data_IF_668147098627
#
_entry.id   IF_668147098627
#
_cell.length_a   1.000
_cell.length_b   1.000
_cell.length_c   1.000
_cell.angle_alpha   90.00
_cell.angle_beta   90.00
_cell.angle_gamma   90.00
#
_symmetry.space_group_name_H-M   'P 1'
#
loop_
_entity.id
_entity.type
_entity.pdbx_description
1 polymer ?
#
# COMPACT_ATOMS: atom_id res chain seq x y z
N UNK A 1 0.16 -37.23 17.41
CA UNK A 1 1.42 -36.20 17.63
C UNK A 1 1.00 -35.99 19.13
N UNK A 2 2.76 -36.12 20.07
CA UNK A 2 2.56 -36.51 21.52
C UNK A 2 1.72 -34.90 21.94
N UNK A 3 1.45 -34.97 22.91
CA UNK A 3 0.88 -33.74 24.27
C UNK A 3 1.92 -32.95 24.35
N UNK A 4 3.36 -33.49 24.77
CA UNK A 4 4.17 -32.37 24.33
C UNK A 4 4.38 -31.18 23.29
N UNK A 5 3.80 -32.10 22.25
CA UNK A 5 4.44 -31.21 20.86
C UNK A 5 3.35 -29.83 20.78
N UNK A 6 1.92 -30.04 21.54
CA UNK A 6 0.50 -29.45 21.35
C UNK A 6 1.02 -28.54 22.32
N UNK A 7 1.74 -28.78 23.61
CA UNK A 7 1.60 -27.69 24.78
C UNK A 7 2.75 -26.58 24.17
N UNK A 8 3.92 -27.06 23.32
CA UNK A 8 4.74 -26.45 22.72
C UNK A 8 4.23 -25.04 21.95
N UNK A 9 3.48 -25.63 21.17
CA UNK A 9 2.95 -25.40 20.10
C UNK A 9 1.74 -23.93 20.68
N UNK A 10 1.15 -24.09 21.74
CA UNK A 10 0.20 -23.77 22.76
C UNK A 10 0.68 -22.35 23.60
N UNK A 11 2.27 -22.67 24.09
CA UNK A 11 3.20 -21.74 24.47
C UNK A 11 3.96 -20.52 23.66
N UNK A 12 4.36 -20.92 22.58
CA UNK A 12 4.99 -19.71 21.50
C UNK A 12 3.90 -18.87 20.96
N UNK A 13 2.53 -19.77 20.55
CA UNK A 13 1.25 -19.19 20.44
C UNK A 13 0.78 -17.61 21.05
N UNK A 14 1.45 -18.27 22.62
CA UNK A 14 0.95 -17.51 23.85
C UNK A 14 2.00 -16.43 23.55
N UNK A 15 3.10 -16.89 24.11
CA UNK A 15 4.37 -15.37 23.47
C UNK A 15 4.21 -14.48 22.88
N UNK A 16 3.85 -15.19 21.05
CA UNK A 16 3.81 -14.29 20.35
C UNK A 16 2.84 -12.83 20.41
N UNK A 17 1.36 -13.66 20.83
CA UNK A 17 0.35 -12.26 21.35
C UNK A 17 0.95 -11.82 22.46
N UNK A 18 2.09 -12.00 23.30
CA UNK A 18 2.01 -11.04 24.52
C UNK A 18 3.41 -10.39 23.78
N UNK A 19 3.83 -10.46 22.58
CA UNK A 19 4.65 -9.65 22.04
C UNK A 19 3.99 -8.84 21.16
N UNK A 20 2.88 -9.16 20.87
CA UNK A 20 1.98 -8.22 19.60
C UNK A 20 1.13 -7.32 20.53
N UNK A 21 1.08 -8.07 21.87
CA UNK A 21 0.29 -6.88 23.39
C UNK A 21 1.35 -5.97 23.67
N UNK A 22 2.57 -5.96 23.66
CA UNK A 22 3.67 -5.06 23.95
C UNK A 22 3.75 -4.28 22.79
N UNK A 23 4.24 -4.38 21.29
CA UNK A 23 4.18 -3.74 20.79
C UNK A 23 2.98 -2.30 20.53
N UNK A 24 1.79 -3.16 20.85
CA UNK A 24 0.64 -2.63 20.75
C UNK A 24 0.49 -1.02 22.14
N UNK A 25 0.68 -1.84 23.09
CA UNK A 25 1.15 -1.10 24.34
C UNK A 25 1.64 -0.07 24.32
N UNK A 26 3.19 -0.31 23.41
CA UNK A 26 4.12 1.23 23.39
C UNK A 26 4.14 1.96 21.78
N UNK A 27 3.03 1.49 20.78
CA UNK A 27 2.11 2.50 19.59
C UNK A 27 1.14 3.08 19.91
N UNK A 28 0.62 2.56 21.06
CA UNK A 28 -1.22 3.74 20.55
C UNK A 28 -0.55 5.10 22.09
N UNK A 29 -0.68 5.94 21.78
CA UNK A 29 0.08 7.62 22.42
C UNK A 29 -1.26 7.43 23.16
N UNK A 30 -0.93 7.47 24.53
CA UNK A 30 -1.44 8.25 25.78
C UNK A 30 -1.75 9.77 25.68
N UNK A 31 -2.95 10.28 25.98
CA UNK A 31 -3.00 11.11 25.66
C UNK A 31 -2.81 11.60 27.46
N UNK A 32 -2.53 12.60 27.22
CA UNK A 32 -2.39 13.50 28.70
C UNK A 32 -3.40 14.35 28.73
N UNK A 33 -4.41 13.91 30.12
CA UNK A 33 -5.43 15.10 30.30
C UNK A 33 -5.19 16.61 31.60
N UNK A 34 -5.16 17.67 30.78
CA UNK A 34 -4.44 18.93 31.08
C UNK A 34 -5.43 19.13 33.04
N UNK A 35 -4.42 19.62 33.84
CA UNK A 35 -5.04 20.31 34.77
C UNK A 35 -3.95 21.38 34.83
N UNK A 36 -4.55 22.56 35.03
CA UNK A 36 -3.98 23.99 35.12
C UNK A 36 -3.77 23.77 37.17
N UNK A 37 -2.64 24.82 36.94
CA UNK A 37 -2.70 26.06 38.60
C UNK A 37 -1.46 26.47 38.48
N UNK A 38 -1.33 27.71 38.41
CA UNK A 38 -0.35 29.06 38.69
C UNK A 38 0.78 29.37 39.38
N UNK A 39 1.36 29.90 39.00
CA UNK A 39 1.92 31.34 39.69
C UNK A 39 3.70 30.95 40.62
N UNK A 40 4.54 31.68 40.06
CA UNK A 40 5.30 32.48 40.77
C UNK A 40 6.65 32.67 40.01
N UNK A 41 7.05 33.76 39.73
CA UNK A 41 8.68 33.92 39.62
C UNK A 41 10.18 33.59 40.42
N UNK A 42 10.84 34.05 40.04
CA UNK A 42 12.25 34.41 39.99
C UNK A 42 13.54 33.62 39.13
N UNK A 43 14.08 34.74 39.00
CA UNK A 43 15.16 35.27 38.07
C UNK A 43 16.12 34.90 38.38
N UNK A 44 17.08 33.49 37.64
CA UNK A 44 18.49 33.61 38.02
C UNK A 44 19.04 33.52 36.35
N UNK A 45 19.90 33.76 36.05
CA UNK A 45 20.64 33.72 34.67
C UNK A 45 21.78 32.52 34.54
N UNK A 46 21.59 31.39 34.45
CA UNK A 46 22.76 30.27 33.86
C UNK A 46 22.73 29.86 32.71
N UNK A 47 23.55 29.87 31.74
CA UNK A 47 23.68 29.50 31.08
C UNK A 47 23.54 27.93 30.70
N UNK A 48 22.34 27.77 29.87
CA UNK A 48 23.03 26.17 29.93
C UNK A 48 22.06 26.62 28.63
N UNK A 49 22.59 25.79 27.61
CA UNK A 49 22.65 24.77 26.01
C UNK A 49 20.61 24.71 26.25
N UNK A 50 19.97 25.36 25.12
CA UNK A 50 18.54 25.45 24.67
C UNK A 50 18.71 24.31 24.66
N UNK A 51 18.20 22.97 24.86
CA UNK A 51 17.44 21.67 24.21
C UNK A 51 15.95 22.37 24.30
N UNK A 52 15.59 22.93 23.78
CA UNK A 52 14.14 23.90 23.31
C UNK A 52 13.51 22.53 21.99
N UNK A 53 12.81 22.05 22.06
CA UNK A 53 12.26 21.12 21.24
C UNK A 53 11.34 22.31 20.10
N UNK A 54 11.82 22.59 19.97
CA UNK A 54 11.85 23.66 18.31
C UNK A 54 12.33 22.78 17.02
N UNK A 55 11.32 21.38 16.89
CA UNK A 55 11.94 21.37 15.97
C UNK A 55 12.24 22.26 14.40
N UNK A 56 13.56 23.13 14.61
CA UNK A 56 13.81 24.01 13.13
C UNK A 56 14.19 23.34 12.19
N UNK A 57 12.91 22.63 11.32
CA UNK A 57 13.59 22.44 10.07
C UNK A 57 14.76 22.74 9.33
N UNK A 58 15.34 22.73 9.37
CA UNK A 58 16.88 23.38 8.07
C UNK A 58 16.68 23.02 7.00
N UNK A 59 16.34 24.00 5.73
CA UNK A 59 16.21 23.73 4.64
C UNK A 59 17.46 24.00 4.12
N UNK A 60 17.39 22.50 2.98
CA UNK A 60 18.83 22.61 2.27
C UNK A 60 18.67 22.57 1.13
N UNK A 61 17.44 22.01 0.19
CA UNK A 61 17.38 22.64 -1.46
C UNK A 61 16.14 22.35 -1.41
N UNK A 62 15.61 23.15 -2.42
CA UNK A 62 14.32 23.95 -2.74
C UNK A 62 14.37 22.85 -4.49
N UNK A 63 13.58 21.84 -4.87
CA UNK A 63 13.27 21.25 -6.19
C UNK A 63 12.36 20.86 -6.46
N UNK A 64 12.36 21.94 -7.47
CA UNK A 64 10.64 21.85 -7.89
C UNK A 64 10.21 20.47 -9.15
N UNK A 65 9.22 19.91 -9.04
CA UNK A 65 8.90 18.85 -9.76
C UNK A 65 9.07 19.02 -11.38
N UNK A 66 8.77 20.34 -11.42
CA UNK A 66 8.69 20.39 -12.70
C UNK A 66 9.83 20.84 -13.36
N UNK A 67 11.04 21.13 -12.79
CA UNK A 67 12.32 21.25 -12.74
C UNK A 67 12.83 20.06 -13.19
N UNK A 68 12.80 18.66 -12.58
CA UNK A 68 13.64 17.72 -12.24
C UNK A 68 13.61 16.95 -13.73
N UNK A 69 14.52 16.86 -14.20
CA UNK A 69 15.38 15.95 -15.55
C UNK A 69 14.96 14.35 -15.24
N UNK A 70 15.80 13.88 -14.27
CA UNK A 70 16.32 12.55 -13.87
C UNK A 70 15.94 12.63 -12.15
N UNK A 71 16.00 11.24 -11.89
CA UNK A 71 16.70 10.59 -10.29
C UNK A 71 17.01 9.40 -10.36
N UNK A 72 17.65 9.41 -10.09
CA UNK A 72 18.71 7.83 -9.92
C UNK A 72 18.94 7.64 -8.29
N UNK A 73 19.03 6.41 -8.11
CA UNK A 73 18.86 5.65 -6.59
C UNK A 73 20.09 4.51 -7.01
N UNK A 74 21.13 4.98 -6.38
CA UNK A 74 22.85 4.11 -6.66
C UNK A 74 22.77 3.06 -5.37
N UNK A 75 22.80 2.03 -5.09
CA UNK A 75 23.02 1.01 -3.90
C UNK A 75 24.08 0.45 -4.56
N UNK A 76 24.98 0.15 -2.91
CA UNK A 76 26.02 -0.71 -3.42
C UNK A 76 27.05 -0.02 -4.14
N UNK A 77 26.68 1.21 -5.02
CA UNK A 77 27.97 1.33 -5.65
C UNK A 77 27.20 0.87 -7.55
N UNK A 78 25.98 0.66 -7.14
CA UNK A 78 24.97 0.55 -8.59
C UNK A 78 24.00 1.11 -8.81
N UNK A 79 23.47 1.05 -9.78
CA UNK A 79 22.27 2.02 -10.04
C UNK A 79 21.38 0.94 -9.41
N UNK A 80 20.42 1.20 -8.90
CA UNK A 80 19.15 0.39 -8.73
C UNK A 80 17.74 0.73 -9.45
N UNK A 81 17.82 1.79 -9.98
CA UNK A 81 16.84 2.00 -10.83
C UNK A 81 16.99 4.06 -11.11
N UNK A 82 16.52 4.34 -12.33
CA UNK A 82 16.71 5.73 -12.81
C UNK A 82 15.42 6.10 -13.61
N UNK A 83 14.80 7.06 -12.90
CA UNK A 83 13.27 7.94 -13.61
C UNK A 83 14.15 8.60 -14.48
N UNK A 84 13.38 9.00 -15.84
CA UNK A 84 13.62 10.06 -16.62
C UNK A 84 12.12 10.98 -16.97
N UNK A 85 12.11 12.33 -16.82
CA UNK A 85 11.30 13.48 -17.41
C UNK A 85 11.76 13.83 -18.37
N UNK A 86 11.13 13.68 -19.84
CA UNK A 86 11.31 14.45 -21.23
C UNK A 86 10.22 15.48 -21.20
N UNK A 87 9.18 15.61 -20.78
CA UNK A 87 8.37 16.38 -20.72
C UNK A 87 7.42 16.44 -19.24
N UNK A 88 7.21 17.81 -19.17
CA UNK A 88 6.11 17.76 -17.72
C UNK A 88 5.38 17.12 -17.57
N UNK A 89 5.37 16.19 -16.33
CA UNK A 89 4.67 15.00 -15.72
C UNK A 89 4.06 13.68 -16.47
N UNK A 90 5.98 13.52 -17.22
CA UNK A 90 5.42 12.01 -18.28
C UNK A 90 6.80 11.71 -17.66
N UNK A 91 7.07 10.51 -16.71
CA UNK A 91 8.44 9.80 -16.21
C UNK A 91 8.02 8.22 -17.07
N UNK A 92 9.19 8.06 -17.45
CA UNK A 92 9.97 7.02 -17.67
C UNK A 92 11.17 6.36 -16.85
N UNK A 93 11.21 5.25 -16.48
CA UNK A 93 11.63 3.85 -16.24
C UNK A 93 12.65 3.71 -17.16
N UNK A 94 13.93 4.32 -16.55
CA UNK A 94 15.24 3.82 -17.71
C UNK A 94 15.43 1.90 -17.87
N UNK A 95 15.27 1.66 -19.19
CA UNK A 95 15.56 0.76 -19.82
C UNK A 95 13.97 -0.29 -19.38
N UNK A 96 13.18 0.62 -19.43
CA UNK A 96 11.56 0.08 -19.04
C UNK A 96 10.64 0.99 -19.67
N UNK A 97 10.61 1.75 -21.21
CA UNK A 97 10.24 2.96 -21.27
C UNK A 97 8.76 2.34 -21.85
N UNK A 98 8.38 1.22 -22.17
CA UNK A 98 7.10 0.80 -22.06
C UNK A 98 6.08 0.81 -21.04
N UNK A 99 6.69 0.60 -19.87
CA UNK A 99 6.39 0.22 -18.55
C UNK A 99 5.28 1.05 -18.34
N UNK A 100 3.70 1.24 -18.22
CA UNK A 100 3.29 2.26 -17.70
C UNK A 100 3.54 2.61 -15.95
N UNK A 101 3.71 3.77 -16.00
CA UNK A 101 3.82 4.27 -14.67
C UNK A 101 3.17 4.51 -14.03
N UNK A 102 3.28 5.01 -12.16
CA UNK A 102 2.81 5.47 -11.67
C UNK A 102 2.52 6.89 -11.00
N UNK A 103 2.27 7.66 -11.84
CA UNK A 103 2.43 9.33 -11.33
C UNK A 103 1.98 9.27 -10.12
N UNK A 104 1.34 8.81 -9.34
CA UNK A 104 1.01 9.09 -7.98
C UNK A 104 2.06 8.93 -6.93
N UNK A 105 2.53 7.26 -7.40
CA UNK A 105 4.15 7.43 -6.51
C UNK A 105 5.24 8.35 -6.74
N UNK A 106 5.45 8.36 -7.94
CA UNK A 106 6.72 9.51 -8.13
C UNK A 106 6.30 10.84 -7.55
N UNK A 107 5.21 11.57 -7.40
CA UNK A 107 4.74 12.55 -6.89
C UNK A 107 4.84 12.66 -5.89
N UNK A 108 4.36 11.41 -5.17
CA UNK A 108 4.42 11.72 -3.83
C UNK A 108 5.83 11.47 -3.24
N UNK A 109 7.05 10.79 -4.24
CA UNK A 109 8.30 10.88 -3.51
C UNK A 109 9.06 11.94 -3.89
N UNK A 110 8.62 12.86 -4.91
CA UNK A 110 8.77 14.08 -5.22
C UNK A 110 8.85 15.19 -4.35
N UNK A 111 7.82 14.96 -3.84
CA UNK A 111 6.84 16.08 -2.58
C UNK A 111 8.24 15.88 -1.27
N UNK A 112 8.79 14.90 -1.42
CA UNK A 112 10.15 15.07 -0.11
C UNK A 112 11.42 15.90 -0.55
N UNK A 113 11.66 16.42 -1.78
CA UNK A 113 12.57 16.83 -2.03
C UNK A 113 12.30 18.62 -2.69
N UNK A 114 10.62 19.13 -2.22
CA UNK A 114 10.52 20.80 -2.07
C UNK A 114 9.79 20.73 -1.02
N UNK A 115 10.89 21.34 -0.49
CA UNK A 115 12.29 21.60 -0.10
C UNK A 115 12.35 20.26 0.94
N UNK A 116 13.92 19.83 0.33
CA UNK A 116 14.41 18.47 1.37
C UNK A 116 14.46 19.43 2.84
N UNK A 117 14.12 18.58 3.62
CA UNK A 117 14.65 19.81 5.14
C UNK A 117 15.54 18.23 5.60
N UNK A 118 16.22 18.90 7.03
CA UNK A 118 16.74 18.49 7.58
C UNK A 118 16.15 18.30 9.22
N UNK A 119 16.79 17.78 9.57
CA UNK A 119 16.21 17.95 11.15
C UNK A 119 17.02 18.29 12.37
N UNK A 120 18.46 18.23 12.17
CA UNK A 120 19.63 18.63 12.46
C UNK A 120 21.01 18.51 11.82
N UNK A 121 21.83 19.18 12.22
CA UNK A 121 23.19 19.47 11.49
C UNK A 121 24.24 18.75 12.19
N UNK A 122 25.19 18.06 12.33
CA UNK A 122 26.61 17.82 12.55
C UNK A 122 27.58 18.30 11.78
N UNK A 123 28.64 19.02 12.60
CA UNK A 123 29.61 19.62 11.95
C UNK A 123 31.05 18.29 12.21
N UNK A 124 31.03 18.22 10.89
CA UNK A 124 32.26 17.24 10.19
C UNK A 124 33.57 17.74 10.26
N UNK A 125 33.70 17.46 11.57
CA UNK A 125 35.25 17.97 12.35
C UNK A 125 35.67 16.31 11.85
N UNK A 126 36.55 16.38 10.82
CA UNK A 126 37.38 16.17 10.41
C UNK A 126 37.38 14.25 10.25
N UNK A 127 36.61 14.04 9.97
CA UNK A 127 37.34 12.86 9.76
C UNK A 127 36.51 11.19 9.67
N UNK A 128 35.54 11.20 10.63
CA UNK A 128 35.17 9.39 10.91
C UNK A 128 33.71 9.24 10.07
N UNK A 129 33.76 9.75 8.40
CA UNK A 129 33.08 9.77 7.75
C UNK A 129 32.00 7.68 8.00
N UNK A 130 32.98 7.06 8.43
CA UNK A 130 32.62 5.74 8.96
C UNK A 130 31.58 5.52 10.48
N UNK A 131 31.81 6.77 11.09
CA UNK A 131 30.69 6.83 12.01
C UNK A 131 29.50 6.76 12.04
N UNK A 132 29.22 7.71 10.64
CA UNK A 132 27.69 7.80 10.33
C UNK A 132 27.67 6.80 9.32
N UNK A 133 28.17 6.02 9.28
CA UNK A 133 27.59 5.20 7.55
C UNK A 133 27.89 5.84 6.35
N UNK A 134 28.79 6.93 6.06
CA UNK A 134 28.84 7.63 5.04
C UNK A 134 30.07 7.49 4.74
N UNK A 135 30.65 6.65 4.99
CA UNK A 135 32.25 6.33 4.10
C UNK A 135 31.40 5.04 3.06
N UNK A 136 30.74 4.13 3.42
CA UNK A 136 30.39 3.24 2.58
C UNK A 136 28.64 3.66 2.53
N UNK A 137 28.08 4.64 2.18
CA UNK A 137 26.45 5.25 2.14
C UNK A 137 25.70 3.55 1.64
N UNK A 138 24.35 3.73 2.58
CA UNK A 138 23.47 2.20 2.47
C UNK A 138 23.34 2.80 1.03
N UNK A 139 22.74 3.86 0.01
CA UNK A 139 22.37 4.33 -0.86
C UNK A 139 22.66 5.81 -1.31
N UNK A 140 23.16 6.21 -2.71
CA UNK A 140 22.89 7.37 -2.95
C UNK A 140 21.29 7.77 -3.77
N UNK A 141 20.75 9.20 -3.36
CA UNK A 141 20.52 9.53 -4.09
C UNK A 141 20.79 11.13 -5.32
N UNK A 142 20.33 10.71 -6.13
CA UNK A 142 20.89 11.49 -7.78
C UNK A 142 19.98 12.21 -8.12
N UNK A 143 19.72 13.71 -8.36
CA UNK A 143 19.04 14.08 -8.79
C UNK A 143 19.54 15.19 -9.88
N UNK A 144 19.00 15.23 -11.22
CA UNK A 144 19.58 16.50 -12.18
C UNK A 144 17.99 17.24 -12.78
N UNK A 145 18.43 18.36 -12.75
CA UNK A 145 17.52 19.38 -13.36
C UNK A 145 17.32 19.61 -14.46
N UNK A 146 16.54 20.41 -15.52
CA UNK A 146 16.05 20.63 -16.67
C UNK A 146 17.80 21.92 -16.90
N UNK A 147 17.44 22.91 -16.01
CA UNK A 147 18.54 24.22 -16.09
C UNK A 147 19.86 23.45 -15.60
N UNK A 148 20.02 22.58 -15.52
CA UNK A 148 21.96 21.63 -15.10
C UNK A 148 22.14 21.46 -13.72
N UNK A 149 21.07 21.98 -13.08
CA UNK A 149 21.86 21.63 -11.57
C UNK A 149 21.79 20.11 -10.98
N UNK A 150 23.15 19.88 -10.48
CA UNK A 150 22.57 18.26 -9.70
C UNK A 150 22.75 18.08 -8.38
N UNK A 151 22.09 17.59 -7.64
CA UNK A 151 22.37 16.96 -6.20
C UNK A 151 22.44 15.90 -6.09
N UNK A 152 22.91 15.61 -5.14
CA UNK A 152 23.83 14.18 -4.39
C UNK A 152 23.37 13.91 -2.64
N UNK A 153 22.21 13.19 -2.65
CA UNK A 153 22.36 13.42 -1.24
C UNK A 153 22.94 11.32 -0.82
N UNK A 154 24.12 11.42 -0.26
CA UNK A 154 24.37 10.18 0.20
C UNK A 154 23.87 9.81 1.48
N UNK A 155 22.88 8.56 1.60
CA UNK A 155 22.77 8.28 3.29
C UNK A 155 23.32 7.62 3.56
N UNK A 156 23.93 7.33 5.25
CA UNK A 156 24.38 6.50 5.84
C UNK A 156 23.66 5.92 6.97
N UNK A 157 24.15 5.55 8.11
CA UNK A 157 23.55 4.98 8.92
C UNK A 157 21.90 6.09 10.08
N UNK A 158 20.88 5.08 9.96
CA UNK A 158 20.33 5.75 10.83
C UNK A 158 20.84 6.29 12.42
N UNK A 159 20.13 7.47 12.55
CA UNK A 159 20.57 8.21 14.04
C UNK A 159 19.87 7.16 15.11
N UNK A 160 21.00 7.24 15.97
CA UNK A 160 20.71 5.84 17.49
C UNK A 160 19.16 6.39 18.22
N UNK A 161 18.71 7.89 18.04
CA UNK A 161 17.72 8.53 18.62
C UNK A 161 16.51 7.88 17.88
N UNK A 162 15.46 7.44 18.21
CA UNK A 162 14.24 6.95 17.35
C UNK A 162 13.61 8.48 16.65
N UNK A 163 12.95 8.24 15.54
CA UNK A 163 11.97 9.07 14.96
C UNK A 163 13.33 10.58 14.19
N UNK A 164 14.51 10.40 14.53
CA UNK A 164 15.32 11.70 13.97
C UNK A 164 15.64 11.27 12.62
N UNK A 165 15.57 9.89 11.83
CA UNK A 165 15.97 9.70 10.90
C UNK A 165 17.70 9.25 10.24
N UNK A 166 17.79 9.51 8.95
CA UNK A 166 19.35 9.31 8.58
C UNK A 166 20.64 10.20 8.46
N UNK A 167 21.72 9.85 8.91
CA UNK A 167 22.89 10.51 8.62
C UNK A 167 22.78 10.90 7.04
N UNK A 168 23.07 11.47 6.72
CA UNK A 168 23.62 12.15 5.17
C UNK A 168 24.85 13.33 4.75
N UNK A 169 24.96 12.96 4.11
CA UNK A 169 26.31 14.29 3.19
C UNK A 169 25.45 14.55 2.18
N UNK A 170 25.18 15.93 1.71
CA UNK A 170 24.16 16.71 1.29
C UNK A 170 25.17 17.36 0.30
N UNK A 171 25.15 16.91 -1.49
CA UNK A 171 26.50 18.05 -2.53
C UNK A 171 25.98 19.46 -2.28
N UNK A 172 27.03 19.97 -1.97
CA UNK A 172 26.68 21.66 -2.03
C UNK A 172 26.96 21.96 -0.25
N UNK A 173 26.52 20.88 0.35
CA UNK A 173 26.70 21.41 1.80
C UNK A 173 27.72 21.01 2.62
N UNK A 174 28.77 21.26 3.33
CA UNK A 174 29.81 20.97 4.54
C UNK A 174 29.92 19.80 4.95
N UNK A 175 28.51 19.99 6.51
CA UNK A 175 28.32 19.39 7.51
C UNK A 175 27.46 17.75 6.70
N UNK A 176 27.51 17.40 8.12
CA UNK A 176 26.27 15.96 8.06
C UNK A 176 24.98 16.47 8.75
N UNK A 177 24.43 15.97 8.03
CA UNK A 177 22.63 16.29 8.68
C UNK A 177 21.66 14.85 8.58
N UNK A 178 20.79 15.22 9.31
CA UNK A 178 19.94 14.15 9.29
C UNK A 178 19.00 14.29 9.10
N UNK A 179 18.40 13.62 7.42
CA UNK A 179 17.04 13.53 6.79
C UNK A 179 16.20 12.91 7.71
N UNK A 180 15.41 13.04 7.44
CA UNK A 180 13.86 12.49 7.73
C UNK A 180 13.67 11.27 7.21
N UNK A 181 12.96 10.57 7.78
CA UNK A 181 12.59 8.78 7.49
C UNK A 181 11.53 8.41 6.54
N UNK A 182 10.86 9.84 6.27
CA UNK A 182 9.68 9.97 5.37
C UNK A 182 10.28 10.62 3.72
N UNK A 183 11.30 11.00 3.65
CA UNK A 183 12.41 11.36 2.35
C UNK A 183 12.89 9.80 2.21
N UNK A 184 13.56 9.46 3.29
CA UNK A 184 14.47 8.36 3.14
C UNK A 184 13.55 6.51 2.74
N UNK A 185 12.62 6.99 3.22
CA UNK A 185 11.69 5.52 2.83
C UNK A 185 10.69 5.71 0.97
N UNK A 186 10.51 7.15 1.09
CA UNK A 186 10.35 7.37 -0.30
C UNK A 186 10.92 7.00 -1.54
N UNK A 187 12.39 7.20 -1.21
CA UNK A 187 13.02 7.11 -1.92
C UNK A 187 14.08 5.57 -2.18
N UNK A 188 13.77 5.06 -0.85
CA UNK A 188 14.36 3.46 -0.99
C UNK A 188 13.61 2.42 -1.51
N UNK A 189 13.01 2.56 -2.45
CA UNK A 189 11.95 1.92 -3.37
C UNK A 189 12.38 0.81 -3.99
N UNK A 190 11.87 -0.25 -4.51
CA UNK A 190 12.46 -1.49 -5.82
C UNK A 190 11.52 0.01 -6.97
N UNK A 191 12.33 -0.87 -8.45
CA UNK A 191 12.18 -0.43 -9.01
C UNK A 191 10.66 -0.39 -9.82
N UNK A 192 10.57 -1.63 -9.49
CA UNK A 192 9.02 -1.79 -9.85
C UNK A 192 7.81 -1.69 -8.91
N UNK A 193 7.90 -0.27 -8.11
CA UNK A 193 7.21 0.18 -7.12
C UNK A 193 6.71 1.46 -8.11
N UNK A 194 7.50 2.14 -9.27
CA UNK A 194 7.27 3.14 -10.12
C UNK A 194 6.08 2.26 -11.42
N UNK A 195 6.00 0.81 -11.27
CA UNK A 195 5.34 0.56 -12.42
C UNK A 195 3.47 0.42 -11.71
N UNK A 196 2.70 1.37 -12.76
CA UNK A 196 1.08 1.20 -12.23
C UNK A 196 0.82 0.37 -12.62
N UNK A 197 0.32 -0.80 -11.11
CA UNK A 197 -0.54 -2.10 -11.11
C UNK A 197 -2.13 -2.22 -11.81
N UNK A 198 -2.00 -2.80 -12.52
CA UNK A 198 -3.51 -3.39 -13.03
C UNK A 198 -4.42 -3.16 -12.00
N UNK A 199 -5.18 -2.64 -12.16
CA UNK A 199 -6.64 -2.99 -11.02
C UNK A 199 -7.38 -4.03 -12.00
N UNK A 200 -8.02 -4.88 -10.60
CA UNK A 200 -9.16 -5.75 -11.05
C UNK A 200 -10.54 -5.51 -11.03
N UNK A 201 -11.23 -6.08 -12.06
CA UNK A 201 -12.40 -5.19 -12.39
C UNK A 201 -13.37 -5.27 -11.13
N UNK A 202 -14.04 -4.35 -10.40
CA UNK A 202 -15.01 -4.23 -9.73
C UNK A 202 -15.98 -4.92 -10.08
N UNK A 203 -16.05 -6.28 -9.20
CA UNK A 203 -17.29 -6.90 -8.78
C UNK A 203 -18.41 -6.65 -7.77
N UNK A 204 -19.66 -6.58 -7.94
CA UNK A 204 -20.91 -6.63 -7.54
C UNK A 204 -21.57 -7.40 -7.36
N UNK A 205 -21.52 -8.48 -5.89
CA UNK A 205 -21.95 -9.68 -5.94
C UNK A 205 -23.37 -10.08 -6.47
N UNK A 206 -24.26 -8.61 -6.46
CA UNK A 206 -26.11 -9.12 -7.43
C UNK A 206 -25.52 -9.88 -8.88
N UNK A 207 -24.57 -8.91 -9.54
CA UNK A 207 -23.47 -9.22 -10.68
C UNK A 207 -22.98 -10.55 -11.13
N UNK A 208 -22.63 -11.23 -9.83
CA UNK A 208 -22.23 -12.52 -10.06
C UNK A 208 -23.27 -13.61 -10.97
N UNK A 209 -22.52 -14.45 -11.44
CA UNK A 209 -23.06 -15.24 -12.60
C UNK A 209 -22.84 -17.38 -12.21
N UNK A 210 -21.56 -16.99 -12.31
CA UNK A 210 -20.74 -18.15 -12.28
C UNK A 210 -19.62 -18.09 -10.94
N UNK A 211 -19.03 -19.07 -10.71
CA UNK A 211 -17.97 -19.42 -10.38
C UNK A 211 -17.42 -21.10 -10.28
N UNK A 212 -16.38 -21.29 -10.93
CA UNK A 212 -15.44 -22.64 -10.45
C UNK A 212 -14.09 -22.58 -10.33
N UNK A 213 -13.62 -23.46 -9.56
CA UNK A 213 -12.35 -23.62 -9.13
C UNK A 213 -12.36 -24.91 -9.40
N UNK A 214 -10.91 -24.74 -9.92
CA UNK A 214 -10.14 -25.93 -10.67
C UNK A 214 -9.26 -26.50 -9.79
N UNK A 215 -8.77 -27.43 -9.30
CA UNK A 215 -8.05 -28.34 -8.09
C UNK A 215 -6.98 -29.25 -8.82
N UNK A 216 -6.02 -29.10 -8.93
CA UNK A 216 -4.75 -29.98 -9.52
C UNK A 216 -4.81 -31.22 -9.14
N UNK A 217 -5.46 -31.42 -7.91
CA UNK A 217 -5.58 -32.67 -7.15
C UNK A 217 -7.03 -33.67 -7.11
N UNK A 218 -8.01 -32.61 -8.48
CA UNK A 218 -8.87 -33.24 -8.46
C UNK A 218 -9.99 -32.35 -6.87
N UNK A 219 -11.15 -33.07 -7.27
CA UNK A 219 -12.74 -32.21 -6.58
C UNK A 219 -12.37 -30.45 -7.00
N UNK A 220 -12.96 -30.51 -7.98
CA UNK A 220 -13.29 -29.36 -8.92
C UNK A 220 -14.63 -29.04 -8.21
N UNK A 221 -14.39 -27.72 -8.12
CA UNK A 221 -15.50 -26.82 -7.55
C UNK A 221 -16.53 -26.10 -8.89
N UNK A 222 -17.86 -26.04 -8.33
CA UNK A 222 -18.35 -24.79 -9.29
C UNK A 222 -19.89 -24.72 -8.62
N UNK A 223 -20.09 -23.25 -8.75
CA UNK A 223 -21.68 -23.07 -8.98
C UNK A 223 -21.94 -21.66 -9.51
N UNK A 224 -23.21 -21.79 -10.00
CA UNK A 224 -24.07 -20.91 -10.59
C UNK A 224 -25.37 -20.48 -10.03
N UNK A 225 -25.55 -18.99 -10.09
CA UNK A 225 -26.57 -17.76 -10.03
C UNK A 225 -27.95 -19.20 -10.65
N UNK A 226 -28.99 -18.97 -10.43
CA UNK A 226 -29.88 -20.00 -11.45
C UNK A 226 -31.03 -19.07 -11.31
N UNK A 227 -32.17 -19.47 -12.22
CA UNK A 227 -33.35 -18.55 -12.35
C UNK A 227 -34.65 -19.51 -11.48
N UNK A 228 -35.51 -18.70 -11.37
CA UNK A 228 -36.32 -19.73 -10.07
C UNK A 228 -37.12 -21.04 -10.99
N UNK A 229 -36.67 -21.26 -12.30
CA UNK A 229 -37.27 -22.02 -12.97
C UNK A 229 -36.00 -23.51 -12.43
N UNK A 230 -34.70 -23.23 -12.06
CA UNK A 230 -33.67 -23.72 -12.43
C UNK A 230 -33.65 -24.23 -10.13
N UNK A 231 -34.35 -23.40 -9.96
CA UNK A 231 -33.52 -23.62 -8.44
C UNK A 231 -34.33 -25.35 -8.00
N UNK A 232 -33.19 -25.67 -7.52
CA UNK A 232 -32.59 -26.62 -5.58
C UNK A 232 -33.95 -26.77 -4.49
N UNK A 233 -33.84 -25.68 -4.24
CA UNK A 233 -34.74 -25.05 -2.82
C UNK A 233 -34.97 -23.54 -3.36
N UNK A 234 -36.00 -23.64 -3.18
CA UNK A 234 -36.87 -22.42 -3.11
C UNK A 234 -36.01 -20.90 -2.33
N UNK A 235 -35.32 -20.80 -1.46
CA UNK A 235 -34.55 -20.25 -1.17
C UNK A 235 -33.35 -19.72 -1.55
N UNK A 236 -32.78 -20.63 -2.25
CA UNK A 236 -31.29 -20.66 -2.58
C UNK A 236 -31.38 -20.08 -3.97
N UNK A 237 -30.87 -19.16 -4.27
CA UNK A 237 -30.68 -18.21 -6.03
C UNK A 237 -29.34 -18.97 -6.23
N UNK A 238 -28.34 -19.84 -5.92
CA UNK A 238 -27.43 -20.45 -6.14
C UNK A 238 -27.42 -22.20 -5.97
N UNK A 239 -27.34 -22.68 -6.94
CA UNK A 239 -26.77 -24.00 -6.93
C UNK A 239 -25.28 -24.75 -7.20
N UNK A 240 -24.96 -25.45 -6.27
CA UNK A 240 -23.65 -26.03 -6.61
C UNK A 240 -23.63 -26.87 -7.94
N UNK A 241 -22.96 -26.82 -8.81
CA UNK A 241 -23.11 -27.43 -9.99
C UNK A 241 -21.81 -28.76 -10.13
N UNK A 242 -20.95 -28.58 -9.50
CA UNK A 242 -19.33 -29.33 -9.26
C UNK A 242 -19.68 -29.84 -7.59
N UNK A 243 -18.73 -30.93 -7.05
CA UNK A 243 -18.65 -31.79 -7.75
C UNK A 243 -20.31 -33.28 -8.15
N UNK A 244 -20.99 -32.42 -7.54
CA UNK A 244 -22.31 -33.21 -7.63
C UNK A 244 -22.40 -33.90 -8.63
N UNK A 245 -23.13 -35.06 -8.73
CA UNK A 245 -24.12 -35.61 -9.78
C UNK A 245 -25.17 -34.75 -10.18
N UNK A 246 -25.45 -33.99 -9.31
CA UNK A 246 -26.98 -33.46 -9.42
C UNK A 246 -26.32 -31.88 -8.55
N UNK A 247 -27.04 -30.68 -8.51
CA UNK A 247 -27.01 -29.77 -8.36
C UNK A 247 -27.26 -29.70 -6.62
N UNK A 248 -26.47 -29.31 -5.99
CA UNK A 248 -27.30 -29.00 -4.59
C UNK A 248 -26.90 -27.42 -4.25
N UNK A 249 -28.52 -26.62 -3.83
CA UNK A 249 -28.79 -25.80 -3.02
C UNK A 249 -28.02 -25.16 -2.31
N UNK A 250 -27.60 -23.69 -2.48
CA UNK A 250 -26.58 -23.14 -1.33
C UNK A 250 -27.30 -23.10 0.20
N UNK A 251 -26.77 -22.71 1.09
CA UNK A 251 -26.85 -22.17 2.70
C UNK A 251 -26.88 -20.68 2.16
N UNK A 252 -28.25 -19.86 1.81
CA UNK A 252 -28.24 -18.24 2.09
C UNK A 252 -26.92 -17.31 2.92
N UNK A 253 -26.93 -17.39 4.07
CA UNK A 253 -25.83 -16.70 5.15
C UNK A 253 -24.28 -17.50 4.68
N UNK A 254 -23.94 -18.59 4.29
CA UNK A 254 -22.72 -18.91 4.34
C UNK A 254 -22.07 -18.51 2.92
N UNK A 255 -23.15 -18.67 1.90
CA UNK A 255 -23.30 -18.69 0.59
C UNK A 255 -23.02 -16.56 0.36
N UNK A 256 -23.50 -16.22 0.64
CA UNK A 256 -23.33 -14.53 1.02
C UNK A 256 -21.41 -14.59 1.58
N UNK A 257 -21.01 -14.75 2.75
CA UNK A 257 -20.05 -14.55 2.92
C UNK A 257 -19.07 -15.46 1.50
N UNK A 258 -19.27 -16.29 0.66
CA UNK A 258 -17.93 -16.70 -0.26
C UNK A 258 -18.53 -15.45 -1.38
N UNK A 259 -19.06 -14.75 -1.71
CA UNK A 259 -19.61 -14.12 -2.65
C UNK A 259 -19.05 -12.88 -2.45
N UNK A 260 -19.08 -12.46 -1.08
CA UNK A 260 -18.22 -10.91 -0.14
C UNK A 260 -16.69 -11.06 -0.83
N UNK A 261 -15.88 -12.13 -0.77
CA UNK A 261 -14.50 -12.51 -1.37
C UNK A 261 -14.63 -12.02 -2.48
N UNK A 262 -15.45 -12.21 -3.94
CA UNK A 262 -15.29 -11.85 -4.79
C UNK A 262 -15.29 -10.02 -5.29
N UNK A 263 -15.76 -9.21 -3.75
CA UNK A 263 -16.42 -7.90 -4.45
C UNK A 263 -14.69 -7.07 -3.51
N UNK A 264 -14.00 -7.91 -2.88
CA UNK A 264 -13.05 -7.20 -2.00
C UNK A 264 -11.63 -7.61 -2.69
N UNK A 265 -11.59 -8.81 -4.16
CA UNK A 265 -10.47 -8.91 -4.80
C UNK A 265 -9.75 -7.63 -5.42
N UNK A 266 -8.32 -7.62 -5.15
CA UNK A 266 -7.26 -6.82 -5.14
C UNK A 266 -5.96 -7.07 -5.20
N UNK A 267 -5.13 -6.53 -6.24
CA UNK A 267 -3.71 -7.00 -6.27
C UNK A 267 -3.06 -6.22 -5.25
N UNK A 268 -2.26 -7.12 -4.06
CA UNK A 268 -1.72 -6.09 -3.55
C UNK A 268 0.14 -5.76 -3.33
N UNK A 269 0.34 -6.25 -4.30
CA UNK A 269 1.81 -5.47 -5.14
C UNK A 269 2.09 -6.67 -6.34
N UNK A 270 3.06 -5.86 -7.28
CA UNK A 270 3.73 -6.25 -8.75
C UNK A 270 4.96 -7.25 -8.04
N UNK A 271 4.99 -8.47 -8.36
CA UNK A 271 6.07 -9.42 -8.35
C UNK A 271 7.54 -8.70 -9.04
N UNK A 272 6.42 -8.89 -10.53
CA UNK A 272 7.53 -8.93 -11.75
C UNK A 272 6.45 -8.08 -13.40
N UNK A 273 7.21 -7.72 -13.62
CA UNK A 273 6.35 -6.88 -14.76
C UNK A 273 7.03 -7.40 -16.30
N UNK A 274 5.84 -7.68 -17.16
CA UNK A 274 5.87 -8.11 -18.17
C UNK A 274 6.89 -9.70 -17.74
N UNK A 275 6.34 -10.97 -17.02
CA UNK A 275 6.72 -11.49 -16.49
C UNK A 275 6.99 -12.74 -17.82
N UNK A 276 7.64 -13.04 -18.42
CA UNK A 276 7.79 -14.25 -19.56
C UNK A 276 7.81 -15.47 -19.03
N UNK A 277 8.40 -15.84 -17.71
CA UNK A 277 8.79 -17.47 -16.52
C UNK A 277 7.64 -17.35 -15.86
N UNK A 278 6.55 -17.78 -16.06
CA UNK A 278 5.24 -18.23 -15.35
C UNK A 278 5.39 -19.52 -14.52
N UNK A 279 6.28 -20.26 -14.84
CA UNK A 279 7.14 -21.56 -14.30
C UNK A 279 7.80 -21.07 -13.05
N UNK A 280 8.72 -19.99 -12.91
CA UNK A 280 8.92 -19.41 -11.58
C UNK A 280 8.36 -19.07 -10.46
N UNK A 281 7.05 -19.02 -10.59
CA UNK A 281 5.66 -18.29 -9.83
C UNK A 281 5.16 -19.65 -9.66
N UNK A 282 5.10 -20.80 -10.44
CA UNK A 282 4.40 -22.17 -10.73
C UNK A 282 2.82 -21.75 -11.28
N UNK A 283 2.68 -20.49 -11.62
CA UNK A 283 1.70 -20.09 -12.62
C UNK A 283 1.70 -20.87 -13.97
N UNK A 284 2.71 -21.98 -14.18
CA UNK A 284 2.55 -23.07 -15.58
C UNK A 284 1.60 -23.87 -15.73
N UNK A 285 1.60 -24.07 -13.71
CA UNK A 285 0.76 -25.14 -13.53
C UNK A 285 0.36 -25.00 -12.45
N UNK A 286 -0.74 -24.40 -12.29
CA UNK A 286 -1.54 -23.79 -10.78
C UNK A 286 -2.07 -24.60 -10.10
N UNK A 287 -1.76 -24.82 -8.84
CA UNK A 287 -2.30 -25.56 -7.68
C UNK A 287 -3.93 -25.25 -7.95
N UNK A 288 -4.74 -24.38 -8.20
CA UNK A 288 -5.78 -24.06 -7.74
C UNK A 288 -6.19 -22.96 -9.12
N UNK A 289 -7.02 -22.50 -9.44
CA UNK A 289 -7.31 -21.71 -10.80
C UNK A 289 -8.74 -21.67 -10.84
N UNK A 290 -9.09 -20.00 -10.50
CA UNK A 290 -10.50 -19.84 -10.10
C UNK A 290 -10.85 -18.70 -11.06
N UNK A 291 -12.08 -18.98 -11.86
CA UNK A 291 -12.81 -18.48 -12.88
C UNK A 291 -14.17 -17.87 -12.02
N UNK A 292 -14.31 -16.42 -12.50
CA UNK A 292 -15.63 -15.80 -11.51
C UNK A 292 -15.71 -15.12 -13.11
N UNK A 293 -17.22 -15.44 -13.40
CA UNK A 293 -18.55 -14.86 -14.19
C UNK A 293 -19.04 -13.81 -13.63
N UNK A 294 -19.31 -13.06 -14.59
CA UNK A 294 -20.35 -11.02 -13.81
C UNK A 294 -20.43 -10.78 -14.56
N UNK A 295 -21.44 -9.73 -14.46
CA UNK A 295 -22.06 -8.56 -15.36
C UNK A 295 -21.07 -7.26 -14.85
N UNK A 296 -20.93 -6.47 -16.18
CA UNK A 296 -20.65 -4.80 -15.74
C UNK A 296 -21.21 -3.87 -16.42
N UNK A 297 -21.66 -2.75 -15.93
CA UNK A 297 -21.85 -1.97 -17.17
C UNK A 297 -21.27 -2.05 -18.30
N UNK A 298 -22.03 -1.51 -19.28
CA UNK A 298 -21.10 -1.56 -20.65
C UNK A 298 -20.75 -0.07 -21.08
N UNK A 299 -20.00 -0.11 -21.99
CA UNK A 299 -18.86 1.33 -22.15
C UNK A 299 -19.80 2.57 -22.53
N UNK A 300 -19.41 3.43 -21.38
CA UNK A 300 -20.34 4.66 -21.58
C UNK A 300 -21.92 4.51 -20.44
N UNK A 301 -21.49 3.69 -20.01
CA UNK A 301 -23.10 3.44 -19.02
C UNK A 301 -22.56 3.67 -17.76
N UNK A 302 -22.67 4.90 -16.99
CA UNK A 302 -23.04 4.47 -15.71
C UNK A 302 -23.88 4.60 -15.06
N UNK A 303 -23.98 3.86 -13.99
CA UNK A 303 -25.04 3.05 -13.44
C UNK A 303 -25.38 4.59 -12.52
N UNK A 304 -27.05 5.19 -12.52
CA UNK A 304 -27.32 5.67 -11.49
C UNK A 304 -27.82 5.63 -10.27
N UNK A 305 -27.40 5.75 -8.97
CA UNK A 305 -28.21 5.15 -7.80
C UNK A 305 -29.40 4.92 -7.99
N UNK A 306 -30.14 4.22 -7.65
CA UNK A 306 -31.87 3.79 -7.52
C UNK A 306 -32.04 3.96 -5.74
N UNK A 307 -32.58 5.48 -5.42
CA UNK A 307 -33.28 5.78 -4.34
C UNK A 307 -33.89 3.61 -4.33
N UNK A 308 -34.34 3.26 -3.13
CA UNK A 308 -34.91 2.35 -2.40
C UNK A 308 -36.02 3.17 -1.60
N UNK A 309 -37.04 2.63 -2.68
CA UNK A 309 -38.64 2.99 -2.38
C UNK A 309 -38.82 1.93 -1.11
N UNK A 310 -39.14 2.82 0.38
CA UNK A 310 -39.55 2.36 1.39
C UNK A 310 -38.84 1.41 2.22
N UNK A 311 -37.95 2.37 3.08
CA UNK A 311 -37.61 2.03 4.49
C UNK A 311 -38.69 2.48 5.52
N UNK A 312 -39.82 2.41 5.97
CA UNK A 312 -41.30 2.51 6.56
C UNK A 312 -40.12 3.41 7.73
N UNK A 313 -40.56 4.60 8.10
CA UNK A 313 -40.30 5.94 8.94
C UNK A 313 -40.29 5.25 10.83
N UNK A 314 -39.27 4.40 11.39
CA UNK A 314 -39.54 4.54 12.61
C UNK A 314 -39.06 5.33 13.66
N UNK A 315 -38.90 6.40 13.74
CA UNK A 315 -37.88 7.21 15.14
C UNK A 315 -37.03 6.81 16.01
N UNK A 316 -35.89 6.61 15.74
CA UNK A 316 -34.77 6.41 16.96
C UNK A 316 -33.87 6.83 16.39
N UNK A 317 -33.08 8.03 16.81
CA UNK A 317 -31.80 8.98 16.54
C UNK A 317 -30.80 8.24 16.82
N UNK A 318 -29.62 7.63 15.75
CA UNK A 318 -28.32 7.27 15.67
C UNK A 318 -27.40 7.42 14.69
N UNK A 319 -27.04 8.21 14.01
CA UNK A 319 -26.03 8.73 12.95
C UNK A 319 -24.87 7.72 12.94
N UNK A 320 -25.40 6.82 11.88
CA UNK A 320 -24.11 6.42 10.87
C UNK A 320 -24.20 6.33 9.58
N UNK A 321 -24.21 7.30 8.68
CA UNK A 321 -24.18 7.39 7.53
C UNK A 321 -23.34 6.47 6.58
N UNK A 322 -23.80 5.39 6.24
CA UNK A 322 -23.17 4.49 5.05
C UNK A 322 -24.72 4.54 4.11
N UNK A 323 -24.54 5.03 3.34
CA UNK A 323 -25.31 5.27 2.41
C UNK A 323 -25.40 4.05 0.74
N UNK A 324 -26.10 3.16 2.01
CA UNK A 324 -26.16 1.93 0.66
C UNK A 324 -27.37 2.48 -0.73
N UNK A 325 -26.81 2.87 -1.38
CA UNK A 325 -27.48 2.80 -3.14
C UNK A 325 -27.13 1.62 -3.38
N UNK A 326 -28.21 0.67 -3.88
CA UNK A 326 -28.22 0.07 -4.27
C UNK A 326 -27.89 0.65 -5.98
N UNK A 327 -26.58 0.38 -6.71
CA UNK A 327 -26.72 0.61 -8.40
C UNK A 327 -27.06 -0.99 -9.47
N UNK A 328 -28.78 -0.76 -10.27
CA UNK A 328 -28.92 -1.09 -10.95
C UNK A 328 -28.43 -1.07 -11.99
N UNK A 329 -27.74 -1.78 -12.81
CA UNK A 329 -27.41 -2.08 -14.30
C UNK A 329 -28.77 -2.88 -15.35
N UNK A 330 -29.68 -2.19 -16.04
CA UNK A 330 -30.57 -2.51 -16.77
C UNK A 330 -29.92 -3.83 -17.44
N UNK A 331 -30.64 -4.64 -17.95
CA UNK A 331 -29.95 -6.02 -18.70
C UNK A 331 -29.61 -5.73 -20.16
N UNK A 332 -30.07 -4.48 -20.76
CA UNK A 332 -29.80 -4.37 -22.54
C UNK A 332 -28.29 -3.25 -22.05
N UNK A 333 -27.90 -2.91 -20.67
CA UNK A 333 -26.62 -2.52 -20.58
C UNK A 333 -25.76 -3.28 -19.26
N UNK A 334 -25.95 -4.38 -19.33
CA UNK A 334 -24.70 -5.73 -19.47
C UNK A 334 -24.19 -5.90 -19.79
N UNK A 335 -22.65 -5.92 -19.89
CA UNK A 335 -21.45 -6.58 -20.09
C UNK A 335 -21.44 -7.85 -20.08
N UNK A 336 -21.37 -9.16 -20.42
CA UNK A 336 -20.56 -10.36 -19.34
C UNK A 336 -19.21 -10.08 -20.02
N UNK A 337 -18.75 -10.80 -18.48
CA UNK A 337 -17.17 -10.60 -18.36
C UNK A 337 -17.15 -11.87 -17.41
N UNK A 338 -15.55 -12.40 -18.13
CA UNK A 338 -15.02 -13.61 -16.91
C UNK A 338 -13.86 -13.13 -16.77
N UNK A 339 -13.47 -13.22 -15.26
CA UNK A 339 -12.02 -13.33 -14.89
C UNK A 339 -11.61 -14.97 -14.76
N UNK A 340 -10.23 -15.00 -14.69
CA UNK A 340 -9.79 -16.52 -14.81
C UNK A 340 -8.33 -16.32 -14.29
#
# INVERSE_FOLDING_TARGET
MSSKKKNAITMIALVVVLIICLVLYFVIPRGKSSDKDADSSSTSESNSTDSGSDNAKITLDTITSDNISSITLTKKGKQAWKLSQKKKGTWKIDGKESAPVSDDTISSMVKNVNPVKATQKFSAKSGNLSDYGLKTPAFTIAIETKDGASYQYQIGSEVPKSDMGYYAKCSGHDEIYCLNTAMITAFNVDEISFIKMDTLPEIDDDYLTAFSVKNKKGNDFAAKKVTDAEKVDFYSNWNITAPYAKPLATSQSEWSAVLGYFTVLKYEKMVEYDCKNLKKYGLDSPTFAITVDFYQPKDGYTPTATATPNAMVSDSSSSSSSSDASYIIPENKRMYKSLN
#
